data_IF_149117163611
#
_entry.id   IF_149117163611
#
_cell.length_a   1.000
_cell.length_b   1.000
_cell.length_c   1.000
_cell.angle_alpha   90.00
_cell.angle_beta   90.00
_cell.angle_gamma   90.00
#
_symmetry.space_group_name_H-M   'P 1'
#
loop_
_entity.id
_entity.type
_entity.pdbx_description
1 polymer ?
#
# COMPACT_ATOMS: atom_id res chain seq x y z
N UNK A 1 3.96 -2.53 32.54
CA UNK A 1 5.04 -2.15 31.44
C UNK A 1 5.31 -0.52 30.85
N UNK A 2 5.57 0.33 30.92
CA UNK A 2 5.91 1.69 30.14
C UNK A 2 5.87 1.42 28.50
N UNK A 3 4.79 1.94 27.88
CA UNK A 3 4.26 1.64 26.83
C UNK A 3 5.33 2.23 25.85
N UNK A 4 5.76 0.95 25.33
CA UNK A 4 7.23 1.19 24.09
C UNK A 4 7.03 2.84 23.47
N UNK A 5 8.22 3.08 22.85
CA UNK A 5 7.68 4.65 22.43
C UNK A 5 7.07 4.33 20.79
N UNK A 6 6.24 4.64 20.11
CA UNK A 6 6.06 4.39 18.91
C UNK A 6 7.14 5.20 17.81
N UNK A 7 8.36 5.79 18.23
CA UNK A 7 9.07 6.19 17.15
C UNK A 7 10.40 6.13 18.07
N UNK A 8 11.27 5.59 17.30
CA UNK A 8 12.72 5.44 17.56
C UNK A 8 13.71 7.09 17.46
N UNK A 9 14.35 7.16 18.29
CA UNK A 9 15.46 8.49 17.82
C UNK A 9 15.77 8.65 16.56
N UNK A 10 16.11 9.84 15.91
CA UNK A 10 16.75 9.50 14.96
C UNK A 10 17.85 9.91 14.58
N UNK A 11 19.20 8.55 14.49
CA UNK A 11 20.22 8.70 14.34
C UNK A 11 20.81 8.22 12.47
N UNK A 12 20.86 9.00 12.04
CA UNK A 12 20.76 8.46 10.92
C UNK A 12 21.92 7.66 10.23
N UNK A 13 21.82 6.88 10.02
CA UNK A 13 23.08 5.64 9.35
C UNK A 13 23.60 6.44 7.80
N UNK A 14 24.70 6.16 7.63
CA UNK A 14 25.13 6.60 6.06
C UNK A 14 24.54 5.75 4.59
N UNK A 15 24.46 6.23 4.31
CA UNK A 15 23.44 5.18 3.18
C UNK A 15 24.69 4.56 2.58
N UNK A 16 24.27 3.18 2.17
CA UNK A 16 25.55 2.27 1.58
C UNK A 16 24.19 1.77 0.60
N UNK A 17 24.46 1.56 -0.85
CA UNK A 17 24.03 1.08 -1.95
C UNK A 17 24.65 -0.48 -1.89
N UNK A 18 25.64 -1.18 -2.02
CA UNK A 18 26.06 -2.02 -1.49
C UNK A 18 25.60 -2.81 -0.27
N UNK A 19 25.24 -2.39 0.94
CA UNK A 19 24.13 -2.85 2.30
C UNK A 19 23.02 -3.05 1.65
N UNK A 20 22.49 -1.90 0.75
CA UNK A 20 20.48 -2.20 -0.07
C UNK A 20 20.51 -3.29 -0.65
N UNK A 21 21.52 -3.41 -1.73
CA UNK A 21 21.65 -4.53 -2.35
C UNK A 21 21.74 -5.67 -1.61
N UNK A 22 22.74 -6.26 -0.64
CA UNK A 22 23.21 -7.52 -0.16
C UNK A 22 21.61 -7.45 0.99
N UNK A 23 21.14 -6.32 1.46
CA UNK A 23 19.94 -6.73 2.38
C UNK A 23 18.61 -7.27 1.22
N UNK A 24 18.77 -6.51 -0.24
CA UNK A 24 17.81 -7.04 -0.86
C UNK A 24 17.88 -9.28 -0.95
N UNK A 25 19.31 -9.59 -1.24
CA UNK A 25 19.36 -11.03 -1.56
C UNK A 25 19.61 -11.48 -0.41
N UNK A 26 19.48 -10.64 0.70
CA UNK A 26 19.26 -11.53 1.98
C UNK A 26 17.87 -11.54 2.25
N UNK A 27 17.06 -10.93 2.14
CA UNK A 27 15.67 -10.97 2.01
C UNK A 27 14.63 -12.06 1.27
N UNK A 28 15.64 -12.18 0.00
CA UNK A 28 14.73 -13.09 -1.18
C UNK A 28 15.46 -14.26 -0.73
N UNK A 29 17.10 -14.38 -0.61
CA UNK A 29 17.37 -15.54 -0.21
C UNK A 29 16.52 -16.68 1.16
N UNK A 30 15.96 -15.82 1.91
CA UNK A 30 15.69 -16.07 3.19
C UNK A 30 13.80 -16.54 3.00
N UNK A 31 13.49 -15.64 2.04
CA UNK A 31 12.02 -15.95 1.98
C UNK A 31 12.01 -17.05 0.96
N UNK A 32 13.19 -17.36 0.06
CA UNK A 32 12.86 -18.56 -0.79
C UNK A 32 13.32 -19.93 -0.03
N UNK A 33 13.95 -19.73 0.09
CA UNK A 33 14.95 -20.50 1.76
C UNK A 33 13.54 -21.33 3.16
N UNK A 34 12.27 -20.38 3.07
CA UNK A 34 11.59 -20.77 4.05
C UNK A 34 9.99 -21.00 3.15
N UNK A 35 10.18 -21.40 2.16
CA UNK A 35 9.07 -21.86 1.26
C UNK A 35 8.72 -22.87 0.71
N UNK A 36 7.54 -23.80 0.97
CA UNK A 36 7.03 -24.88 1.22
C UNK A 36 5.84 -24.82 0.31
N UNK A 37 6.14 -25.91 -0.61
CA UNK A 37 5.25 -25.95 -2.15
C UNK A 37 3.52 -25.95 -1.44
N UNK A 38 3.53 -26.86 -0.12
CA UNK A 38 1.88 -27.38 0.47
C UNK A 38 2.01 -26.04 1.04
N UNK A 39 2.44 -25.73 1.75
CA UNK A 39 2.51 -24.50 3.31
C UNK A 39 2.38 -23.00 2.94
N UNK A 40 3.04 -23.11 1.76
CA UNK A 40 4.01 -21.70 1.52
C UNK A 40 4.78 -21.12 2.40
N UNK A 41 4.40 -20.08 3.23
CA UNK A 41 5.19 -19.81 4.73
C UNK A 41 4.88 -19.81 6.00
N UNK A 42 5.45 -20.03 6.60
CA UNK A 42 5.17 -20.12 8.31
C UNK A 42 4.42 -18.68 8.23
N UNK A 43 3.74 -18.54 9.47
CA UNK A 43 3.22 -17.16 10.19
C UNK A 43 4.31 -16.68 10.90
N UNK A 44 4.44 -15.85 11.32
CA UNK A 44 5.03 -14.74 11.94
C UNK A 44 4.30 -14.34 12.99
N UNK A 45 4.94 -14.35 14.37
CA UNK A 45 4.84 -13.97 15.40
C UNK A 45 4.25 -12.75 15.45
N UNK A 46 4.52 -11.50 14.89
CA UNK A 46 4.15 -10.44 14.77
C UNK A 46 2.98 -10.10 13.41
N UNK A 47 2.81 -11.03 13.03
CA UNK A 47 1.89 -10.97 11.87
C UNK A 47 0.15 -10.83 12.39
N UNK A 48 -0.26 -10.26 12.15
CA UNK A 48 -2.17 -10.42 12.28
C UNK A 48 -2.72 -11.10 12.02
N UNK A 49 -2.29 -12.20 10.93
CA UNK A 49 -2.78 -13.04 9.84
C UNK A 49 -2.89 -14.27 10.52
N UNK A 50 -3.44 -15.05 9.87
CA UNK A 50 -3.75 -16.57 10.25
C UNK A 50 -2.75 -17.10 10.86
N UNK A 51 -2.58 -18.16 12.52
CA UNK A 51 -1.72 -18.78 13.06
C UNK A 51 -0.87 -19.55 12.19
N UNK A 52 -1.55 -20.53 11.17
CA UNK A 52 -0.91 -21.42 9.97
C UNK A 52 -0.19 -20.67 8.82
N UNK A 53 -0.70 -19.56 8.81
CA UNK A 53 0.30 -18.72 7.19
C UNK A 53 -1.02 -18.10 6.77
N UNK A 54 -0.75 -17.41 5.56
CA UNK A 54 -1.87 -16.54 5.14
C UNK A 54 -1.49 -16.65 3.87
N UNK A 55 -2.93 -16.52 2.49
CA UNK A 55 -2.61 -16.67 1.13
C UNK A 55 -2.58 -15.12 0.35
N UNK A 56 -3.29 -14.09 1.21
CA UNK A 56 -3.60 -13.03 0.89
C UNK A 56 -2.67 -12.50 0.12
N UNK A 57 -2.88 -11.11 -0.67
CA UNK A 57 -2.39 -10.43 -1.31
C UNK A 57 -1.14 -9.52 -0.21
N UNK A 58 -2.26 -8.67 0.68
CA UNK A 58 -1.71 -8.03 1.81
C UNK A 58 -0.55 -8.40 2.99
N UNK A 59 -0.84 -9.58 3.61
CA UNK A 59 0.08 -10.53 4.39
C UNK A 59 0.45 -11.88 4.37
N UNK A 60 -0.16 -13.02 2.94
CA UNK A 60 -0.01 -14.36 3.21
C UNK A 60 0.90 -14.27 1.62
N UNK A 61 1.03 -15.38 1.25
CA UNK A 61 1.52 -16.40 0.01
C UNK A 61 1.31 -15.39 -1.33
N UNK A 62 0.25 -14.93 -2.11
CA UNK A 62 -0.09 -13.94 -2.97
C UNK A 62 1.15 -12.54 -3.20
N UNK A 63 1.36 -12.27 -1.88
CA UNK A 63 2.11 -10.72 -1.92
C UNK A 63 3.07 -11.32 -2.41
N UNK A 64 4.13 -12.23 -1.48
CA UNK A 64 5.17 -13.23 -1.48
C UNK A 64 5.87 -13.13 -2.68
N UNK A 65 4.70 -14.24 -3.48
CA UNK A 65 4.83 -14.83 -5.15
C UNK A 65 4.92 -13.24 -5.50
N UNK A 66 3.98 -12.13 -5.48
CA UNK A 66 4.26 -11.46 -6.77
C UNK A 66 5.43 -10.36 -6.49
N UNK A 67 6.06 -10.20 -4.72
CA UNK A 67 6.96 -9.15 -4.75
C UNK A 67 8.54 -9.98 -5.29
N UNK A 68 8.61 -11.84 -4.96
CA UNK A 68 9.69 -12.43 -5.61
C UNK A 68 9.64 -11.96 -7.21
N UNK A 69 8.44 -12.19 -7.58
CA UNK A 69 8.47 -12.08 -9.46
C UNK A 69 9.00 -10.88 -9.66
N UNK A 70 8.01 -9.62 -9.18
CA UNK A 70 8.43 -8.14 -8.90
C UNK A 70 9.86 -7.96 -9.04
N UNK A 71 10.62 -8.60 -8.01
CA UNK A 71 12.16 -7.99 -7.78
C UNK A 71 12.92 -8.62 -8.76
N UNK A 72 12.85 -9.93 -9.13
CA UNK A 72 13.60 -10.27 -10.29
C UNK A 72 13.37 -10.27 -11.80
N UNK A 73 12.13 -9.76 -12.09
CA UNK A 73 11.45 -9.13 -13.43
C UNK A 73 12.15 -7.93 -13.72
N UNK A 74 12.13 -6.71 -12.16
CA UNK A 74 12.81 -6.06 -12.15
C UNK A 74 14.45 -5.50 -11.82
N UNK A 75 14.92 -6.56 -11.95
CA UNK A 75 16.65 -6.95 -11.74
C UNK A 75 16.86 -6.71 -10.52
N UNK A 76 16.45 -6.31 -9.84
CA UNK A 76 16.38 -5.84 -8.34
C UNK A 76 17.51 -7.25 -6.99
N UNK A 77 16.96 -8.43 -7.83
CA UNK A 77 17.93 -9.71 -8.02
C UNK A 77 18.08 -10.37 -8.78
N UNK A 78 19.34 -11.42 -9.14
CA UNK A 78 19.53 -12.34 -9.60
C UNK A 78 18.55 -13.82 -9.39
N UNK A 79 18.49 -14.21 -8.51
CA UNK A 79 17.39 -15.44 -7.85
C UNK A 79 16.27 -15.13 -8.16
N UNK A 80 15.55 -15.72 -9.30
CA UNK A 80 14.39 -16.19 -9.75
C UNK A 80 13.78 -17.58 -9.24
N UNK A 81 12.43 -17.91 -8.85
CA UNK A 81 11.31 -19.07 -8.82
C UNK A 81 10.14 -19.09 -9.12
N UNK A 82 10.19 -20.17 -9.83
CA UNK A 82 9.23 -20.31 -11.05
C UNK A 82 7.96 -20.67 -10.50
N UNK A 83 6.95 -19.90 -9.79
CA UNK A 83 6.03 -19.76 -9.02
C UNK A 83 4.70 -20.38 -10.00
N UNK A 84 4.57 -20.44 -11.39
CA UNK A 84 3.29 -21.22 -12.12
C UNK A 84 2.96 -22.44 -11.89
N UNK A 85 3.41 -23.52 -11.57
CA UNK A 85 3.39 -24.96 -11.36
C UNK A 85 2.40 -24.50 -9.37
N UNK A 86 2.07 -23.55 -8.93
CA UNK A 86 1.75 -23.76 -7.51
C UNK A 86 0.26 -22.95 -7.33
N UNK A 87 0.22 -22.38 -8.55
CA UNK A 87 -1.00 -21.07 -8.79
C UNK A 87 -2.51 -21.84 -8.54
N UNK A 88 -2.53 -22.91 -9.14
CA UNK A 88 -3.81 -24.00 -8.76
C UNK A 88 -3.74 -23.78 -7.57
N UNK A 89 -3.16 -24.43 -6.53
CA UNK A 89 -3.00 -24.50 -5.46
C UNK A 89 -3.30 -23.48 -4.45
N UNK A 90 -2.28 -21.86 -4.77
CA UNK A 90 -2.54 -21.13 -4.46
C UNK A 90 -4.05 -20.44 -4.15
N UNK A 91 -4.88 -20.19 -5.21
CA UNK A 91 -6.15 -20.22 -5.67
C UNK A 91 -7.41 -20.87 -4.91
N UNK A 92 -7.10 -22.17 -4.66
CA UNK A 92 -7.85 -23.17 -4.15
C UNK A 92 -8.12 -23.20 -2.80
N UNK A 93 -6.36 -22.69 -1.97
CA UNK A 93 -6.50 -22.28 -1.05
C UNK A 93 -6.83 -21.32 -0.19
N UNK A 94 -7.03 -19.95 -0.99
CA UNK A 94 -7.34 -18.61 -0.90
C UNK A 94 -8.60 -18.75 -1.04
N UNK A 95 -9.36 -19.12 -1.42
CA UNK A 95 -10.85 -19.19 -1.67
C UNK A 95 -11.31 -20.22 -0.53
N UNK A 96 -11.04 -21.10 -0.44
CA UNK A 96 -11.33 -22.45 0.84
C UNK A 96 -11.12 -21.38 2.31
N UNK A 97 -9.84 -20.37 2.56
CA UNK A 97 -9.60 -19.72 3.62
C UNK A 97 -10.59 -18.25 3.81
N UNK A 98 -11.44 -17.77 2.66
CA UNK A 98 -12.24 -17.05 2.61
C UNK A 98 -13.69 -17.43 2.80
N UNK A 99 -13.98 -18.81 2.10
CA UNK A 99 -15.27 -19.52 2.60
C UNK A 99 -15.40 -19.74 4.28
N UNK A 100 -14.36 -19.74 4.36
CA UNK A 100 -14.13 -19.79 6.43
C UNK A 100 -14.64 -18.59 6.85
N UNK A 101 -14.63 -17.99 6.96
CA UNK A 101 -14.30 -15.95 7.32
C UNK A 101 -15.82 -15.67 6.33
N UNK A 102 -16.40 -14.94 7.85
CA UNK A 102 -17.62 -14.54 7.59
C UNK A 102 -17.54 -13.00 7.22
N UNK A 103 -16.36 -12.98 6.21
CA UNK A 103 -16.53 -11.69 5.56
C UNK A 103 -17.39 -11.63 4.27
N UNK A 104 -17.87 -10.30 4.25
CA UNK A 104 -19.02 -9.89 2.74
C UNK A 104 -18.11 -9.97 1.68
N UNK A 105 -16.68 -9.73 1.85
CA UNK A 105 -15.96 -9.36 0.85
C UNK A 105 -14.88 -10.02 0.27
N UNK A 106 -15.43 -11.33 -0.09
CA UNK A 106 -14.50 -12.49 -0.79
C UNK A 106 -13.63 -12.02 -2.09
N UNK A 107 -14.06 -10.73 -2.94
CA UNK A 107 -13.30 -9.87 -3.69
C UNK A 107 -13.09 -9.10 -3.89
N UNK A 108 -12.43 -9.09 -2.53
CA UNK A 108 -11.14 -7.83 -1.87
C UNK A 108 -9.83 -8.02 -2.75
N UNK A 109 -9.18 -7.09 -3.22
CA UNK A 109 -7.86 -6.59 -3.49
C UNK A 109 -7.22 -6.92 -2.84
N UNK A 110 -7.12 -6.76 -1.47
CA UNK A 110 -5.73 -7.26 -0.63
C UNK A 110 -6.22 -8.69 0.26
N UNK A 111 -7.08 -9.14 0.27
CA UNK A 111 -7.63 -9.91 0.97
C UNK A 111 -7.78 -10.91 0.39
N UNK A 112 -9.55 -10.60 -0.71
CA UNK A 112 -9.68 -11.74 -1.08
C UNK A 112 -9.07 -12.38 -2.60
N UNK A 113 -9.72 -13.17 -3.09
CA UNK A 113 -9.61 -13.85 -4.48
C UNK A 113 -9.26 -13.18 -5.73
N UNK A 114 -9.70 -11.14 -5.65
CA UNK A 114 -9.55 -10.72 -6.32
C UNK A 114 -7.83 -10.74 -6.52
N UNK A 115 -7.12 -10.56 -6.10
CA UNK A 115 -5.17 -10.28 -6.00
C UNK A 115 -4.93 -11.35 -6.03
N UNK A 116 -5.22 -12.08 -5.64
CA UNK A 116 -4.88 -13.69 -6.38
C UNK A 116 -4.47 -14.25 -7.66
N UNK A 117 -6.05 -13.82 -8.09
CA UNK A 117 -6.10 -13.93 -9.71
C UNK A 117 -5.65 -13.09 -10.67
N UNK A 118 -4.97 -11.34 -9.74
CA UNK A 118 -4.34 -10.67 -10.64
C UNK A 118 -2.83 -11.35 -10.87
N UNK A 119 -2.34 -12.36 -9.58
CA UNK A 119 -1.25 -12.65 -9.62
C UNK A 119 -1.03 -13.73 -10.23
N UNK A 120 -2.08 -14.55 -10.87
CA UNK A 120 -2.19 -15.75 -11.08
C UNK A 120 -2.28 -14.93 -12.82
N UNK A 121 -2.92 -13.96 -13.19
CA UNK A 121 -2.90 -13.68 -14.61
C UNK A 121 -1.79 -12.84 -14.86
N UNK A 122 -1.00 -12.12 -14.11
CA UNK A 122 0.28 -12.05 -14.27
C UNK A 122 1.50 -12.74 -14.28
N UNK A 123 1.41 -14.30 -13.58
CA UNK A 123 2.57 -15.12 -13.95
C UNK A 123 2.11 -16.06 -15.14
N UNK A 124 1.08 -16.21 -15.68
CA UNK A 124 0.21 -17.22 -16.25
C UNK A 124 -0.81 -17.00 -16.97
N UNK A 125 -1.42 -15.97 -17.81
CA UNK A 125 -2.11 -15.28 -18.73
C UNK A 125 -2.86 -16.31 -19.06
N UNK A 126 -4.36 -15.99 -18.79
CA UNK A 126 -5.27 -17.35 -19.55
C UNK A 126 -6.74 -16.47 -19.57
N UNK A 127 -7.19 -16.60 -20.66
CA UNK A 127 -8.63 -16.08 -20.99
C UNK A 127 -9.39 -15.87 -20.00
N UNK A 128 -9.67 -17.06 -19.03
CA UNK A 128 -10.85 -17.55 -18.43
C UNK A 128 -10.31 -17.06 -17.11
N UNK A 129 -9.11 -16.73 -16.60
CA UNK A 129 -8.39 -16.21 -15.49
C UNK A 129 -8.97 -14.58 -15.83
N UNK A 130 -9.06 -13.81 -16.69
CA UNK A 130 -8.97 -12.62 -16.94
C UNK A 130 -10.95 -12.18 -16.63
N UNK A 131 -11.78 -13.45 -17.20
CA UNK A 131 -13.05 -13.23 -17.39
C UNK A 131 -13.85 -13.48 -15.85
N UNK A 132 -12.50 -14.47 -15.07
CA UNK A 132 -12.90 -14.13 -13.57
C UNK A 132 -12.97 -13.08 -12.92
N UNK A 133 -11.44 -12.27 -13.33
CA UNK A 133 -11.28 -11.35 -12.43
C UNK A 133 -12.45 -10.59 -13.05
N UNK A 134 -12.99 -9.76 -14.20
CA UNK A 134 -13.92 -9.05 -14.61
C UNK A 134 -14.97 -9.13 -14.11
N UNK A 135 -15.54 -10.63 -13.74
CA UNK A 135 -17.20 -10.68 -12.87
C UNK A 135 -16.82 -10.57 -11.34
N UNK A 136 -15.56 -10.83 -10.52
CA UNK A 136 -15.07 -10.71 -9.64
C UNK A 136 -15.25 -8.73 -9.52
N UNK A 137 -14.12 -7.99 -10.14
CA UNK A 137 -14.62 -6.68 -10.03
C UNK A 137 -15.83 -5.64 -10.34
N UNK A 138 -16.80 -6.75 -11.34
CA UNK A 138 -17.91 -6.53 -11.61
C UNK A 138 -18.73 -6.78 -10.45
N UNK A 139 -19.00 -7.58 -10.06
CA UNK A 139 -19.51 -8.12 -8.78
C UNK A 139 -19.28 -7.01 -7.19
N UNK A 140 -18.34 -6.60 -7.24
CA UNK A 140 -17.67 -5.80 -5.98
C UNK A 140 -18.59 -4.20 -6.57
N UNK A 141 -19.12 -4.10 -7.63
CA UNK A 141 -19.47 -2.71 -7.77
C UNK A 141 -20.91 -2.68 -6.74
N UNK A 142 -21.94 -3.37 -6.68
CA UNK A 142 -22.73 -3.64 -5.76
C UNK A 142 -22.36 -3.77 -3.69
N UNK A 143 -20.87 -3.42 -3.57
CA UNK A 143 -20.94 -3.61 -2.40
C UNK A 143 -20.84 -2.45 -1.57
N UNK A 144 -21.35 -2.43 -0.15
CA UNK A 144 -21.67 -0.72 0.50
C UNK A 144 -20.43 -0.96 0.68
N UNK A 145 -18.81 -1.26 0.81
CA UNK A 145 -17.89 -0.82 1.18
C UNK A 145 -17.24 0.14 0.43
N UNK A 146 -16.54 0.89 0.63
CA UNK A 146 -16.19 2.25 -0.05
C UNK A 146 -14.45 2.48 0.42
N UNK A 147 -13.59 1.18 0.22
CA UNK A 147 -12.20 1.47 0.87
C UNK A 147 -11.26 0.63 0.06
N UNK A 148 -9.80 0.74 -0.14
CA UNK A 148 -9.57 -0.02 -1.02
C UNK A 148 -8.80 -1.10 -0.44
N UNK A 149 -8.95 -1.69 0.91
CA UNK A 149 -8.63 -3.37 1.11
C UNK A 149 -9.43 -3.95 0.28
N UNK A 150 -10.75 -3.67 0.76
CA UNK A 150 -12.08 -4.53 1.24
C UNK A 150 -13.06 -4.25 0.11
N UNK A 151 -13.55 -3.05 -0.75
CA UNK A 151 -14.11 -2.42 -1.54
C UNK A 151 -14.30 -2.46 -3.00
N UNK A 152 -14.79 -2.01 -3.50
CA UNK A 152 -14.60 -1.45 -4.99
C UNK A 152 -13.84 -0.39 -5.67
N UNK A 153 -13.20 0.35 -4.77
CA UNK A 153 -12.02 1.32 -4.87
C UNK A 153 -10.65 -0.14 -5.29
N UNK A 154 -10.60 -0.64 -4.47
CA UNK A 154 -9.84 -2.31 -5.12
C UNK A 154 -9.72 -2.67 -6.35
N UNK A 155 -11.26 -2.89 -6.47
CA UNK A 155 -11.72 -3.13 -7.60
C UNK A 155 -11.47 -2.71 -9.09
N UNK A 156 -11.59 -1.15 -8.74
CA UNK A 156 -11.08 -0.30 -10.10
C UNK A 156 -9.62 0.13 -9.78
N UNK A 157 -8.95 -0.32 -9.10
CA UNK A 157 -7.54 -0.64 -8.89
C UNK A 157 -6.85 -1.87 -9.53
N UNK A 158 -7.68 -3.04 -9.74
CA UNK A 158 -7.21 -3.96 -10.13
C UNK A 158 -7.88 -3.56 -12.06
N UNK A 159 -8.63 -2.77 -12.51
CA UNK A 159 -9.34 -2.97 -13.41
C UNK A 159 -8.36 -2.07 -14.44
N UNK A 160 -7.02 -1.22 -13.50
CA UNK A 160 -5.96 -0.40 -13.97
C UNK A 160 -5.19 -1.25 -14.68
N UNK A 161 -4.87 -2.18 -13.55
CA UNK A 161 -3.60 -3.22 -13.74
C UNK A 161 -4.05 -4.25 -14.96
N UNK A 162 -5.23 -4.92 -14.53
CA UNK A 162 -5.58 -5.47 -15.98
C UNK A 162 -5.28 -4.70 -17.07
N UNK A 163 -6.05 -3.41 -17.19
CA UNK A 163 -5.72 -2.98 -18.70
C UNK A 163 -4.22 -2.92 -19.11
N UNK A 164 -3.38 -2.49 -17.59
CA UNK A 164 -2.12 -2.48 -17.93
C UNK A 164 -1.36 -4.04 -19.10
N UNK A 165 -2.35 -4.80 -18.63
CA UNK A 165 -1.13 -6.19 -18.95
C UNK A 165 -2.03 -6.47 -19.90
N UNK A 166 -3.00 -6.06 -20.18
CA UNK A 166 -4.05 -7.07 -21.90
C UNK A 166 -4.49 -5.96 -22.59
N UNK A 167 -4.27 -4.22 -22.39
CA UNK A 167 -5.00 -3.41 -23.12
C UNK A 167 -6.34 -3.81 -24.14
N UNK A 168 -7.18 -4.56 -23.20
CA UNK A 168 -8.39 -4.74 -23.47
C UNK A 168 -9.17 -3.60 -22.99
N UNK A 169 -10.18 -3.08 -23.58
CA UNK A 169 -11.13 -1.92 -23.54
C UNK A 169 -12.54 -2.16 -22.90
N UNK A 170 -12.41 -3.33 -21.69
CA UNK A 170 -13.13 -3.76 -21.14
C UNK A 170 -13.27 -3.38 -19.50
N UNK A 171 -12.12 -3.35 -19.09
CA UNK A 171 -11.35 -2.33 -18.00
C UNK A 171 -11.47 -1.16 -17.79
N UNK A 172 -11.44 -0.71 -18.66
CA UNK A 172 -11.47 0.84 -18.96
C UNK A 172 -13.37 1.34 -18.84
N UNK A 173 -13.67 0.24 -19.52
CA UNK A 173 -15.32 0.41 -19.08
C UNK A 173 -16.07 0.02 -17.80
N UNK A 174 -15.37 -0.55 -16.99
CA UNK A 174 -15.74 -1.03 -15.83
C UNK A 174 -15.59 -0.13 -14.72
N UNK A 175 -14.02 0.57 -14.99
CA UNK A 175 -13.36 1.33 -14.12
C UNK A 175 -14.15 2.65 -14.12
N UNK A 176 -14.81 2.86 -15.43
CA UNK A 176 -15.68 4.11 -15.41
C UNK A 176 -16.68 3.84 -15.02
N UNK A 177 -17.60 3.14 -14.81
CA UNK A 177 -18.78 2.95 -13.91
C UNK A 177 -18.65 3.09 -12.51
N UNK A 178 -17.55 2.64 -12.29
CA UNK A 178 -17.48 2.11 -10.51
C UNK A 178 -16.47 4.15 -9.99
N UNK A 179 -15.70 4.21 -11.14
CA UNK A 179 -15.74 5.57 -10.89
C UNK A 179 -16.32 6.47 -10.84
N UNK A 180 -18.32 6.51 -11.37
CA UNK A 180 -18.82 7.34 -11.57
C UNK A 180 -19.82 7.30 -10.21
N UNK A 181 -19.95 5.82 -9.72
CA UNK A 181 -20.87 5.49 -8.39
C UNK A 181 -20.01 5.90 -7.39
N UNK A 182 -18.74 5.92 -7.57
CA UNK A 182 -17.73 6.60 -6.30
C UNK A 182 -18.00 8.05 -5.74
N UNK A 183 -17.56 8.40 -7.21
CA UNK A 183 -17.93 9.74 -6.88
C UNK A 183 -19.03 10.53 -6.64
N UNK A 184 -19.86 9.68 -7.39
CA UNK A 184 -21.93 10.28 -6.34
C UNK A 184 -22.29 9.62 -5.00
N UNK A 185 -21.41 8.99 -4.63
CA UNK A 185 -21.67 8.53 -3.20
C UNK A 185 -20.27 9.34 -2.27
N UNK A 186 -19.81 10.27 -2.83
CA UNK A 186 -18.88 11.09 -2.25
C UNK A 186 -19.60 12.78 -1.75
N UNK A 187 -19.74 12.10 0.08
CA UNK A 187 -20.97 13.11 0.73
C UNK A 187 -19.79 14.22 1.45
N UNK A 188 -20.46 15.53 0.84
CA UNK A 188 -20.48 16.85 1.41
C UNK A 188 -20.52 17.07 3.11
N UNK A 189 -19.31 17.51 3.59
CA UNK A 189 -19.30 17.57 4.94
C UNK A 189 -18.66 18.55 5.22
N UNK A 190 -18.98 18.84 6.55
CA UNK A 190 -18.04 20.34 7.54
C UNK A 190 -16.36 19.55 7.59
N UNK A 191 -15.85 18.37 6.95
CA UNK A 191 -14.68 18.25 6.78
C UNK A 191 -14.51 17.84 5.57
N UNK A 192 -14.60 18.58 4.93
CA UNK A 192 -15.06 18.47 3.05
C UNK A 192 -15.64 16.95 2.86
N UNK A 193 -15.54 16.53 1.30
CA UNK A 193 -15.97 15.87 0.71
C UNK A 193 -15.43 14.40 1.15
N UNK A 194 -15.93 13.36 1.63
CA UNK A 194 -15.63 12.16 2.56
C UNK A 194 -16.63 11.24 2.26
N UNK A 195 -16.50 10.02 1.97
CA UNK A 195 -17.11 8.73 2.29
C UNK A 195 -17.29 8.11 3.54
N UNK A 196 -18.41 7.82 3.84
CA UNK A 196 -19.09 7.25 5.07
C UNK A 196 -18.35 5.46 5.06
N UNK A 197 -18.00 5.08 6.08
CA UNK A 197 -17.24 3.84 5.72
C UNK A 197 -17.70 2.86 7.37
N UNK A 198 -17.98 1.58 7.29
CA UNK A 198 -18.82 0.74 8.24
C UNK A 198 -17.76 -0.47 8.07
N UNK A 199 -16.72 -0.32 8.54
CA UNK A 199 -15.59 -0.85 9.11
C UNK A 199 -15.69 -1.49 10.37
N UNK A 200 -15.47 -2.75 10.46
CA UNK A 200 -14.73 -3.06 11.92
C UNK A 200 -15.86 -2.58 12.98
N UNK A 201 -16.73 -2.61 12.78
CA UNK A 201 -17.73 -2.53 13.75
C UNK A 201 -18.20 -0.89 14.04
N UNK A 202 -17.02 -0.27 13.38
CA UNK A 202 -16.97 1.29 13.13
C UNK A 202 -17.64 2.04 12.34
N UNK A 203 -18.47 2.73 12.38
CA UNK A 203 -19.40 3.41 11.27
C UNK A 203 -18.69 5.04 11.32
N UNK A 204 -18.06 5.55 10.54
CA UNK A 204 -16.74 6.48 10.42
C UNK A 204 -16.38 6.82 9.42
N UNK A 205 -15.87 8.39 8.79
CA UNK A 205 -15.13 8.87 7.95
C UNK A 205 -13.70 8.77 8.00
N UNK A 206 -13.22 7.44 7.65
CA UNK A 206 -11.57 7.51 7.31
C UNK A 206 -11.17 8.30 6.20
N UNK A 207 -9.82 8.59 6.63
CA UNK A 207 -9.11 9.69 5.87
C UNK A 207 -7.81 9.15 5.43
N UNK A 208 -7.46 7.33 5.52
CA UNK A 208 -5.87 6.97 5.20
C UNK A 208 -5.84 6.30 4.70
N UNK A 209 -4.57 5.87 3.46
CA UNK A 209 -4.44 5.48 2.21
C UNK A 209 -4.98 4.11 2.19
N UNK A 210 -6.05 3.51 3.25
CA UNK A 210 -5.83 1.81 3.40
C UNK A 210 -7.47 2.08 3.54
N UNK A 211 -8.20 2.28 4.64
CA UNK A 211 -9.42 2.45 4.43
C UNK A 211 -10.36 3.57 4.59
N UNK A 212 -9.37 4.73 3.47
CA UNK A 212 -10.47 6.01 3.89
C UNK A 212 -10.36 6.98 2.63
N UNK A 213 -10.69 8.17 2.91
CA UNK A 213 -10.14 9.29 1.27
C UNK A 213 -9.19 8.88 0.37
N UNK A 214 -8.02 8.94 1.14
CA UNK A 214 -6.68 8.66 0.47
C UNK A 214 -6.42 7.72 -0.47
N UNK A 215 -6.87 6.43 0.47
CA UNK A 215 -7.11 4.96 -0.84
C UNK A 215 -8.09 4.81 -1.67
N UNK A 216 -9.46 5.63 -1.58
CA UNK A 216 -10.75 5.81 -2.71
C UNK A 216 -9.78 6.84 -3.96
N UNK A 217 -8.98 7.56 -3.51
CA UNK A 217 -8.33 8.89 -4.51
C UNK A 217 -7.43 7.73 -5.07
N UNK A 218 -6.66 7.07 -5.05
CA UNK A 218 -5.57 5.98 -5.14
C UNK A 218 -6.15 5.65 -7.04
N UNK A 219 -7.25 4.86 -6.85
CA UNK A 219 -7.80 4.17 -8.40
C UNK A 219 -8.61 5.17 -9.20
N UNK A 220 -8.67 6.52 -8.77
CA UNK A 220 -8.78 7.47 -9.81
C UNK A 220 -7.86 8.22 -9.52
N UNK A 221 -7.09 8.94 -9.26
CA UNK A 221 -5.77 9.31 -9.52
C UNK A 221 -4.68 8.29 -10.56
N UNK A 222 -4.74 6.85 -10.63
CA UNK A 222 -3.88 6.26 -11.17
C UNK A 222 -4.58 5.91 -12.70
N UNK A 223 -6.23 5.77 -12.63
CA UNK A 223 -6.86 6.00 -13.76
C UNK A 223 -7.51 7.37 -14.94
N UNK A 224 -6.56 8.40 -13.51
CA UNK A 224 -7.06 10.06 -14.44
C UNK A 224 -7.22 10.04 -16.29
N UNK A 225 -6.72 9.46 -16.60
CA UNK A 225 -6.88 9.99 -18.18
C UNK A 225 -8.17 9.34 -18.73
N UNK A 226 -8.66 8.13 -17.45
CA UNK A 226 -9.77 7.78 -18.39
C UNK A 226 -11.36 8.06 -17.56
N UNK A 227 -11.27 8.97 -16.80
CA UNK A 227 -11.66 9.92 -16.32
C UNK A 227 -12.24 11.09 -17.21
N UNK A 228 -13.86 11.69 -16.84
CA UNK A 228 -13.84 12.73 -17.63
C UNK A 228 -13.36 14.06 -17.52
N UNK A 229 -14.04 14.89 -17.69
CA UNK A 229 -13.41 16.81 -17.14
C UNK A 229 -13.98 16.63 -16.54
N UNK A 230 -15.16 16.65 -16.18
CA UNK A 230 -16.37 17.36 -14.91
C UNK A 230 -15.64 16.34 -13.46
N UNK A 231 -15.37 15.15 -13.45
CA UNK A 231 -15.16 14.31 -12.70
C UNK A 231 -13.43 14.47 -12.58
N UNK A 232 -12.30 14.73 -13.84
CA UNK A 232 -11.31 15.56 -12.94
C UNK A 232 -11.53 16.54 -12.39
N UNK A 233 -11.86 17.74 -12.89
CA UNK A 233 -12.43 19.02 -12.23
C UNK A 233 -12.16 18.92 -10.80
N UNK A 234 -13.92 17.99 -10.14
CA UNK A 234 -14.00 17.76 -9.08
C UNK A 234 -13.16 16.72 -8.38
N UNK A 235 -12.06 15.91 -8.46
CA UNK A 235 -11.67 15.30 -7.92
C UNK A 235 -10.62 16.51 -7.58
N UNK A 236 -9.78 17.26 -8.53
CA UNK A 236 -8.63 18.50 -8.51
C UNK A 236 -9.09 19.32 -7.37
N UNK A 237 -10.71 19.98 -7.15
CA UNK A 237 -11.15 20.43 -6.38
C UNK A 237 -11.39 19.90 -4.65
N UNK A 238 -11.63 18.53 -5.01
CA UNK A 238 -12.24 18.09 -3.32
C UNK A 238 -10.83 17.61 -2.73
N UNK A 239 -10.00 17.02 -3.39
CA UNK A 239 -8.57 16.75 -2.68
C UNK A 239 -7.77 18.00 -1.67
N UNK A 240 -7.53 19.23 -2.37
CA UNK A 240 -6.86 19.86 -1.54
C UNK A 240 -7.70 20.71 -0.36
N UNK A 241 -8.85 20.65 -0.26
CA UNK A 241 -9.84 21.19 0.35
C UNK A 241 -10.38 20.05 1.50
N UNK A 242 -10.16 19.12 0.98
CA UNK A 242 -10.45 17.96 2.19
C UNK A 242 -9.54 17.58 2.68
N UNK A 243 -8.39 17.38 2.34
CA UNK A 243 -6.92 17.40 2.83
C UNK A 243 -6.58 18.50 4.19
N UNK A 244 -6.86 19.95 3.36
CA UNK A 244 -6.54 21.42 4.11
C UNK A 244 -7.75 21.35 5.63
N UNK A 245 -8.69 21.26 5.65
CA UNK A 245 -9.77 20.78 6.48
C UNK A 245 -9.49 19.86 7.48
N UNK A 246 -8.37 19.03 7.54
CA UNK A 246 -8.25 17.66 7.85
C UNK A 246 -6.89 17.59 8.63
N UNK A 247 -6.33 18.61 8.11
CA UNK A 247 -4.89 18.61 8.71
C UNK A 247 -4.82 19.15 10.07
N UNK A 248 -3.57 18.47 10.45
CA UNK A 248 -3.26 18.55 11.64
C UNK A 248 -1.58 19.37 11.95
N UNK A 249 -1.65 20.88 12.22
CA UNK A 249 -0.58 21.42 13.03
C UNK A 249 0.50 21.26 14.13
N UNK A 250 1.72 20.62 14.07
CA UNK A 250 1.98 20.42 15.22
C UNK A 250 3.72 20.66 15.15
N UNK A 251 4.48 21.21 16.09
CA UNK A 251 5.83 21.58 16.06
C UNK A 251 6.99 20.70 15.46
N UNK A 252 6.28 19.80 15.05
CA UNK A 252 7.06 18.68 14.36
C UNK A 252 6.88 18.74 12.99
N UNK A 253 5.48 19.23 12.25
CA UNK A 253 4.94 19.82 10.99
C UNK A 253 3.51 19.53 10.70
N UNK A 254 3.24 19.03 9.69
CA UNK A 254 1.71 18.85 9.37
C UNK A 254 1.09 17.24 9.30
N UNK A 255 0.01 16.79 9.79
CA UNK A 255 -0.05 15.22 9.80
C UNK A 255 -1.46 15.25 9.34
N UNK A 256 -2.30 13.80 9.98
CA UNK A 256 -3.75 13.93 9.59
C UNK A 256 -4.18 12.37 10.53
N UNK A 257 -5.57 12.67 11.42
CA UNK A 257 -5.96 11.72 11.69
C UNK A 257 -6.29 10.93 11.02
N UNK A 258 -6.54 9.22 11.46
CA UNK A 258 -7.37 8.31 10.95
C UNK A 258 -8.39 8.28 10.39
N UNK A 259 -9.48 9.64 10.89
CA UNK A 259 -11.03 9.98 10.83
C UNK A 259 -10.91 11.28 11.29
N UNK A 260 -12.00 11.52 10.13
CA UNK A 260 -12.66 13.34 10.39
C UNK A 260 -13.31 13.62 11.47
N UNK A 261 -12.52 14.56 12.42
CA UNK A 261 -13.33 14.60 14.04
C UNK A 261 -12.58 15.85 14.05
N UNK A 262 -13.82 16.65 14.76
CA UNK A 262 -13.76 18.13 15.48
C UNK A 262 -12.54 17.80 16.37
N UNK A 263 -11.63 18.69 16.93
CA UNK A 263 -10.28 19.13 17.67
C UNK A 263 -9.02 18.58 17.83
N UNK A 264 -8.31 19.00 18.20
CA UNK A 264 -6.69 19.20 18.06
C UNK A 264 -6.46 17.83 19.28
N UNK A 265 -6.69 16.89 19.36
CA UNK A 265 -5.75 15.90 20.53
C UNK A 265 -5.05 14.94 20.05
N UNK A 266 -3.86 14.17 20.67
CA UNK A 266 -2.91 13.21 20.36
C UNK A 266 -3.88 12.34 20.48
N UNK A 267 -3.29 11.09 20.32
CA UNK A 267 -1.83 10.86 19.77
C UNK A 267 -2.17 11.20 18.36
N UNK A 268 -1.70 10.73 17.60
CA UNK A 268 -1.50 11.01 15.42
C UNK A 268 -0.59 9.54 15.08
N UNK A 269 -0.95 9.35 14.97
CA UNK A 269 -0.36 8.11 14.01
C UNK A 269 0.56 8.84 12.85
N UNK A 270 1.88 8.24 12.79
CA UNK A 270 2.96 8.32 11.92
C UNK A 270 3.21 7.25 11.17
N UNK A 271 2.17 6.88 10.14
CA UNK A 271 2.64 5.46 9.03
C UNK A 271 1.77 5.59 7.83
N UNK A 272 1.95 4.79 6.82
CA UNK A 272 1.24 4.83 5.67
C UNK A 272 -0.18 4.38 5.93
N UNK A 273 -0.61 3.74 6.47
CA UNK A 273 -1.91 3.28 6.36
C UNK A 273 -2.54 4.56 7.34
N UNK A 274 -2.44 5.34 7.98
CA UNK A 274 -2.32 6.69 8.74
C UNK A 274 -1.81 7.22 9.14
N UNK A 275 -2.03 8.78 8.52
CA UNK A 275 -0.86 10.10 8.61
C UNK A 275 -0.11 10.74 7.93
N UNK A 276 0.77 11.61 8.16
CA UNK A 276 1.27 12.09 7.19
C UNK A 276 2.16 10.90 5.85
N UNK A 277 2.66 10.01 6.21
CA UNK A 277 3.52 9.43 5.21
C UNK A 277 2.23 8.91 4.22
N UNK A 278 1.31 8.37 4.52
CA UNK A 278 0.47 7.78 3.61
C UNK A 278 -0.20 8.90 2.32
N UNK A 279 -0.68 9.98 3.27
CA UNK A 279 -1.21 11.38 2.95
C UNK A 279 -0.02 12.07 1.56
N UNK A 280 1.24 11.98 1.92
CA UNK A 280 2.18 12.26 1.06
C UNK A 280 2.32 11.20 -0.01
N UNK A 281 2.37 9.63 0.30
CA UNK A 281 2.32 8.95 -0.48
C UNK A 281 1.43 8.73 -1.78
N UNK A 282 0.13 9.18 -1.65
CA UNK A 282 -0.35 9.11 -2.42
C UNK A 282 -0.72 10.51 -3.11
N UNK A 283 -0.57 11.72 -2.39
CA UNK A 283 -0.82 13.23 -3.20
C UNK A 283 0.39 13.31 -3.91
N UNK A 284 1.57 13.40 -3.64
CA UNK A 284 2.66 13.79 -4.34
C UNK A 284 2.51 14.14 -5.62
N UNK A 285 2.00 13.11 -6.24
CA UNK A 285 1.84 12.70 -7.92
C UNK A 285 0.74 13.34 -8.56
N UNK A 286 -0.16 14.31 -7.69
CA UNK A 286 -1.60 14.47 -8.26
C UNK A 286 -1.34 15.30 -9.82
N UNK A 287 -2.03 14.98 -10.77
CA UNK A 287 -1.85 15.43 -11.91
C UNK A 287 -2.07 16.43 -12.62
N UNK A 288 -2.80 17.40 -11.51
CA UNK A 288 -2.76 18.97 -11.74
C UNK A 288 -2.49 19.65 -10.30
N UNK A 289 -2.40 21.32 -10.98
CA UNK A 289 -1.45 22.11 -9.97
C UNK A 289 -2.11 22.33 -9.02
N UNK A 290 -2.19 22.51 -7.84
CA UNK A 290 -2.60 22.78 -6.42
C UNK A 290 -0.92 22.98 -5.21
N UNK A 291 -0.99 24.31 -5.39
CA UNK A 291 0.29 25.16 -4.34
C UNK A 291 0.06 24.26 -3.20
N UNK A 292 -0.75 24.85 -2.41
CA UNK A 292 -1.18 24.87 -1.13
C UNK A 292 -0.98 23.73 -0.64
N UNK A 293 -1.53 22.60 -1.28
CA UNK A 293 -1.57 21.45 -1.16
C UNK A 293 -0.28 20.71 -1.06
N UNK A 294 0.59 21.30 -2.08
CA UNK A 294 1.79 20.58 -2.31
C UNK A 294 2.94 21.08 -0.81
N UNK A 295 2.64 22.83 -0.26
CA UNK A 295 3.48 23.08 1.06
C UNK A 295 2.68 22.29 2.09
N UNK A 296 1.40 21.78 2.13
CA UNK A 296 1.31 21.14 3.31
C UNK A 296 1.57 19.60 3.16
N UNK A 297 2.01 19.56 1.94
CA UNK A 297 2.49 17.36 1.82
C UNK A 297 4.27 18.31 2.34
N UNK A 298 5.28 19.05 2.16
CA UNK A 298 5.99 19.37 2.97
C UNK A 298 6.15 19.41 3.37
N UNK A 299 5.09 20.19 4.62
CA UNK A 299 5.10 19.94 5.90
C UNK A 299 4.44 18.73 6.66
N UNK A 300 3.90 18.00 5.92
CA UNK A 300 3.87 16.37 6.06
C UNK A 300 4.96 15.68 6.07
N UNK A 301 5.72 15.69 5.23
CA UNK A 301 6.92 15.24 5.26
C UNK A 301 8.36 15.46 6.29
N UNK A 302 7.95 17.47 6.87
CA UNK A 302 9.01 17.50 7.76
C UNK A 302 8.12 16.91 9.14
N UNK A 303 6.80 16.51 9.23
CA UNK A 303 6.21 15.98 10.19
C UNK A 303 7.24 14.20 10.76
N UNK A 304 7.06 13.56 9.32
CA UNK A 304 7.72 12.17 9.08
C UNK A 304 9.12 12.21 9.66
N UNK A 305 10.05 12.92 8.88
CA UNK A 305 11.08 13.23 9.63
C UNK A 305 11.25 13.68 10.91
N UNK A 306 10.95 14.93 11.41
CA UNK A 306 11.25 14.83 12.83
C UNK A 306 10.43 13.81 14.42
N UNK A 307 9.18 12.79 13.48
CA UNK A 307 8.71 11.83 14.54
C UNK A 307 9.99 10.71 14.59
N UNK A 308 10.56 10.48 13.79
CA UNK A 308 11.92 9.53 13.37
C UNK A 308 11.07 8.40 13.00
N UNK A 309 11.79 7.16 12.50
CA UNK A 309 11.46 5.76 12.30
C UNK A 309 11.18 5.12 13.53
N UNK A 310 9.69 4.16 13.17
CA UNK A 310 8.98 3.64 13.75
C UNK A 310 9.72 2.18 14.59
N UNK A 311 8.95 2.42 15.49
CA UNK A 311 9.20 1.21 16.46
C UNK A 311 9.13 -0.23 16.13
N UNK A 312 7.82 -0.08 15.25
CA UNK A 312 6.98 -1.55 15.12
C UNK A 312 7.46 -2.27 13.85
N UNK A 313 8.75 -1.71 13.30
CA UNK A 313 9.88 -2.16 12.40
C UNK A 313 9.86 -1.82 11.11
N UNK A 314 10.32 -2.00 9.96
CA UNK A 314 11.16 -2.31 8.57
C UNK A 314 9.67 -2.12 7.50
N UNK A 315 8.76 -2.63 8.04
CA UNK A 315 7.25 -2.65 6.63
C UNK A 315 6.77 -1.77 6.65
N UNK A 316 6.14 -2.01 4.70
CA UNK A 316 5.57 -0.83 4.34
C UNK A 316 4.50 -0.40 5.20
N UNK A 317 3.16 -0.60 5.34
CA UNK A 317 2.13 -0.40 6.02
C UNK A 317 1.91 0.76 7.22
N UNK A 318 2.73 0.12 8.20
CA UNK A 318 3.02 0.54 9.84
C UNK A 318 4.81 0.51 9.88
N UNK A 319 5.20 0.53 9.12
CA UNK A 319 6.91 0.29 9.36
C UNK A 319 8.21 1.72 8.80
N UNK A 320 9.05 2.13 9.07
CA UNK A 320 9.87 2.71 8.63
C UNK A 320 9.72 2.73 7.15
N UNK A 321 10.50 1.53 6.04
CA UNK A 321 9.78 1.63 5.29
C UNK A 321 9.08 2.04 3.89
N UNK A 322 7.41 1.97 4.58
CA UNK A 322 6.79 2.74 4.49
C UNK A 322 6.90 4.17 4.32
N UNK A 323 7.01 4.54 5.86
CA UNK A 323 7.27 6.47 5.94
C UNK A 323 8.14 6.66 4.95
N UNK A 324 9.30 5.89 4.91
CA UNK A 324 10.36 6.70 3.55
C UNK A 324 9.79 6.74 2.26
N UNK A 325 9.10 5.61 2.03
CA UNK A 325 8.20 6.45 0.56
C UNK A 325 7.89 7.21 0.40
N UNK A 326 7.47 8.00 1.51
CA UNK A 326 6.81 9.35 1.63
C UNK A 326 8.14 10.36 1.55
N UNK A 327 9.32 10.45 1.44
CA UNK A 327 10.44 11.16 0.99
C UNK A 327 10.64 10.64 -0.07
N UNK A 328 10.80 9.12 -1.13
CA UNK A 328 10.99 9.29 -2.34
C UNK A 328 10.36 9.83 -3.27
N UNK A 329 8.53 9.85 -2.89
CA UNK A 329 7.80 10.45 -3.55
C UNK A 329 8.02 12.31 -3.87
N UNK A 330 8.50 13.16 -2.10
CA UNK A 330 8.73 13.89 -2.51
C UNK A 330 9.77 14.53 -3.28
N UNK A 331 10.75 13.60 -3.06
CA UNK A 331 11.95 13.62 -4.24
C UNK A 331 11.87 13.69 -5.40
N UNK A 332 10.96 12.33 -5.83
CA UNK A 332 10.33 12.80 -7.45
C UNK A 332 9.70 14.09 -7.60
N UNK A 333 9.03 14.24 -6.98
CA UNK A 333 8.13 15.68 -6.99
C UNK A 333 8.72 17.27 -7.32
N UNK A 334 10.02 17.11 -6.26
CA UNK A 334 10.76 18.27 -5.96
C UNK A 334 12.08 18.54 -7.00
N UNK A 335 12.69 17.33 -7.20
CA UNK A 335 13.90 16.89 -7.17
C UNK A 335 15.37 17.44 -6.04
N UNK A 336 14.77 17.67 -4.91
CA UNK A 336 15.30 18.01 -4.00
C UNK A 336 15.49 17.08 -3.58
N UNK A 337 17.42 16.90 -3.18
CA UNK A 337 18.03 15.40 -2.14
C UNK A 337 17.59 15.10 -1.01
N UNK A 338 17.81 16.44 -0.63
CA UNK A 338 17.26 16.48 0.88
C UNK A 338 16.61 15.05 1.26
N UNK A 339 15.11 15.17 0.30
CA UNK A 339 14.13 13.97 0.73
C UNK A 339 14.78 12.74 0.14
N UNK A 340 15.66 12.72 -0.16
CA UNK A 340 16.57 11.34 -1.17
C UNK A 340 17.38 11.10 -0.14
N UNK A 341 17.86 11.81 0.63
CA UNK A 341 18.99 11.65 1.50
C UNK A 341 18.04 10.86 2.82
N UNK A 342 16.65 11.84 3.54
CA UNK A 342 16.05 11.00 4.37
C UNK A 342 15.24 9.66 3.96
N UNK A 343 14.94 9.32 2.71
CA UNK A 343 14.28 7.55 2.31
C UNK A 343 15.49 7.54 2.79
N UNK A 344 16.57 7.81 2.68
CA UNK A 344 17.57 6.63 2.28
C UNK A 344 18.03 6.09 3.65
N UNK A 345 18.45 7.12 4.39
CA UNK A 345 18.53 6.92 5.93
C UNK A 345 17.27 5.99 6.90
N UNK A 346 16.06 6.13 6.36
CA UNK A 346 15.44 5.51 6.84
C UNK A 346 15.33 4.31 6.10
N UNK A 347 15.60 4.05 5.01
CA UNK A 347 16.11 2.38 4.44
C UNK A 347 17.46 1.75 5.20
N UNK A 348 18.18 2.48 5.24
CA UNK A 348 19.69 1.83 6.49
C UNK A 348 18.85 1.47 7.97
N UNK A 349 17.66 2.12 8.49
CA UNK A 349 17.62 2.29 9.67
C UNK A 349 16.53 0.99 9.93
N UNK A 350 15.79 0.73 8.47
CA UNK A 350 14.96 -0.30 8.03
C UNK A 350 15.95 -1.59 8.06
N UNK A 351 17.04 -1.46 7.21
CA UNK A 351 17.61 -2.73 7.08
C UNK A 351 18.24 -3.13 8.33
N UNK A 352 18.69 -2.00 9.29
CA UNK A 352 18.80 -2.93 10.82
C UNK A 352 17.65 -3.20 11.75
N UNK A 353 16.38 -2.66 11.41
CA UNK A 353 15.54 -3.18 11.76
C UNK A 353 14.91 -4.66 11.58
N UNK A 354 15.16 -5.05 10.41
CA UNK A 354 15.05 -6.36 9.37
C UNK A 354 15.90 -7.23 10.32
N UNK A 355 17.01 -7.49 10.04
CA UNK A 355 18.39 -8.03 10.36
C UNK A 355 18.26 -8.43 12.15
N UNK A 356 17.92 -7.07 12.69
CA UNK A 356 17.42 -7.02 15.02
C UNK A 356 16.13 -8.13 15.06
N UNK A 357 14.89 -7.93 13.95
CA UNK A 357 13.68 -8.99 13.87
C UNK A 357 14.27 -10.36 13.90
N UNK A 358 14.71 -10.14 12.85
CA UNK A 358 15.15 -11.81 12.42
C UNK A 358 16.09 -12.19 12.72
N UNK A 359 16.76 -12.10 13.85
CA UNK A 359 17.94 -12.89 14.98
C UNK A 359 17.29 -12.69 16.36
N UNK A 360 16.24 -12.13 16.75
CA UNK A 360 15.34 -12.51 17.96
C UNK A 360 14.04 -13.56 17.42
N UNK A 361 13.45 -13.52 16.48
CA UNK A 361 12.68 -14.46 16.09
C UNK A 361 12.95 -15.50 15.32
N UNK A 362 14.11 -15.69 14.82
CA UNK A 362 14.52 -16.60 14.39
C UNK A 362 14.39 -17.15 13.01
N UNK A 363 13.48 -15.95 12.53
CA UNK A 363 13.04 -16.02 10.84
C UNK A 363 12.83 -14.92 10.52
N UNK A 364 12.61 -14.48 9.23
CA UNK A 364 12.15 -13.22 8.51
C UNK A 364 10.40 -12.88 8.34
N UNK A 365 9.85 -12.02 8.20
CA UNK A 365 8.72 -11.84 7.91
C UNK A 365 8.12 -11.80 6.94
N UNK A 366 7.61 -12.84 6.47
CA UNK A 366 7.10 -13.49 5.27
C UNK A 366 5.68 -12.52 4.82
N UNK A 367 5.88 -11.41 4.29
CA UNK A 367 4.59 -11.01 3.60
C UNK A 367 5.13 -9.68 2.57
N UNK A 368 4.14 -8.95 1.87
CA UNK A 368 4.46 -7.48 1.13
C UNK A 368 4.38 -6.58 1.90
N UNK A 369 2.93 -6.31 2.90
CA UNK A 369 2.67 -4.68 3.01
C UNK A 369 3.29 -4.85 4.50
N UNK A 370 3.08 -5.39 5.18
CA UNK A 370 3.86 -5.84 6.89
C UNK A 370 4.79 -6.66 6.79
N UNK A 371 5.83 -6.87 6.26
CA UNK A 371 7.21 -7.81 6.11
C UNK A 371 8.08 -7.13 5.42
N UNK A 372 8.89 -8.43 5.08
CA UNK A 372 10.21 -8.25 4.45
C UNK A 372 10.30 -7.56 2.91
N UNK A 373 9.45 -8.58 2.06
CA UNK A 373 9.49 -8.49 0.98
C UNK A 373 9.13 -7.23 0.50
N UNK A 374 8.27 -6.86 0.74
CA UNK A 374 7.70 -5.14 0.88
C UNK A 374 9.13 -4.06 0.94
N UNK A 375 10.19 -4.30 2.17
CA UNK A 375 11.39 -4.06 2.19
C UNK A 375 12.24 -3.96 1.09
N UNK A 376 12.37 -4.89 0.83
CA UNK A 376 13.23 -5.08 -0.56
C UNK A 376 12.91 -4.43 -1.62
N UNK A 377 11.94 -4.37 -1.76
CA UNK A 377 10.81 -3.39 -3.26
C UNK A 377 11.51 -1.94 -2.60
N UNK A 378 11.22 -1.45 -1.44
CA UNK A 378 11.67 -0.15 -1.36
C UNK A 378 13.16 0.03 -0.86
N UNK A 379 13.71 -0.75 -0.82
CA UNK A 379 15.31 -0.37 -1.17
C UNK A 379 16.04 -0.56 -2.18
N UNK A 380 14.87 -0.93 -3.24
CA UNK A 380 15.15 -1.11 -4.93
C UNK A 380 15.06 0.37 -5.35
N UNK A 381 14.03 0.62 -4.89
CA UNK A 381 13.62 2.49 -5.31
C UNK A 381 14.76 3.21 -4.75
N UNK A 382 15.01 3.19 -3.74
CA UNK A 382 16.06 3.90 -2.89
C UNK A 382 17.69 3.82 -3.98
N UNK A 383 17.50 2.55 -4.54
CA UNK A 383 18.62 2.65 -5.09
C UNK A 383 18.33 3.55 -6.41
N UNK A 384 17.44 2.91 -6.85
CA UNK A 384 16.89 3.09 -8.51
C UNK A 384 16.52 4.87 -8.52
N UNK A 385 16.06 5.28 -7.63
CA UNK A 385 15.49 6.77 -7.03
C UNK A 385 14.17 6.89 -7.54
N UNK A 386 13.36 5.58 -8.00
CA UNK A 386 12.20 5.25 -8.61
C UNK A 386 10.95 4.80 -7.76
N UNK A 387 10.61 5.78 -7.28
CA UNK A 387 9.40 5.63 -6.24
C UNK A 387 8.26 4.47 -6.59
N UNK A 388 8.03 3.26 -6.47
CA UNK A 388 6.93 2.39 -7.25
C UNK A 388 6.46 1.68 -6.23
N UNK A 389 5.42 2.50 -5.24
CA UNK A 389 5.05 1.38 -4.19
C UNK A 389 4.03 0.69 -4.70
N UNK A 390 4.11 -0.39 -4.21
CA UNK A 390 3.63 -1.91 -4.30
C UNK A 390 2.48 -2.14 -4.40
N UNK A 391 1.86 -2.85 -5.79
CA UNK A 391 0.21 -3.05 -5.34
C UNK A 391 -0.51 -1.34 -5.88
N UNK A 392 -0.01 -0.22 -5.84
CA UNK A 392 -0.61 0.89 -6.08
C UNK A 392 -0.25 1.91 -7.01
N UNK A 393 1.03 1.58 -7.28
CA UNK A 393 2.02 2.03 -8.40
C UNK A 393 2.17 1.47 -9.40
N UNK A 394 2.19 0.39 -9.24
CA UNK A 394 3.10 -0.86 -9.80
C UNK A 394 2.41 -2.30 -9.67
N UNK A 395 2.20 -2.97 -10.30
CA UNK A 395 1.96 -4.80 -10.71
C UNK A 395 2.25 -5.54 -11.23
#
# INVERSE_FOLDING_TARGET
MPEKPRHLPLHPLPWSATEAAAAIEEIVADALANFDGAHFWPAHPLEDGLPDGDTSFYVGATGIIWGLDYLARIGATKTCFDFRSILPHLMETNKAEFACRDYSAHGSLLFGDLGTSLVAMRLSPEPGVADAIYSRADGNTGLPIRELMWGMPGSMLACVHMHDMTDEPRWRTLFNTQASRLLNELEETAYGALWMQDLYGSHQRWLGPVHGFAGNMIPLLRGWNWLTDDQRNRIAEVIPQTLALNACQTELGATWRPVAVSGDKPPYLCQHCHGAPGMVTVFADVPFEAPELFDLLLKAGEFVWNAGPLSKGSNLCHGTGGNGYAFLKLHRRTGNTVWLDRARAFAMTSIAQCREARSQLGRGRFSLWTGDVGLAIYLWDCLTTEPHFPTIDVF
#
